data_IF_054202409745
#
_entry.id   IF_054202409745
#
_cell.length_a   1.000
_cell.length_b   1.000
_cell.length_c   1.000
_cell.angle_alpha   90.00
_cell.angle_beta   90.00
_cell.angle_gamma   90.00
#
_symmetry.space_group_name_H-M   'P 1'
#
loop_
_entity.id
_entity.type
_entity.pdbx_description
1 polymer ?
#
# COMPACT_ATOMS: atom_id res chain seq x y z
N UNK A 1 39.66 -24.26 -19.63
CA UNK A 1 38.34 -23.88 -19.52
C UNK A 1 38.90 -24.30 -21.38
N UNK A 2 37.14 -25.45 -21.49
CA UNK A 2 36.56 -25.51 -22.90
C UNK A 2 35.94 -24.85 -23.63
N UNK A 3 36.43 -24.26 -24.36
CA UNK A 3 35.70 -23.01 -25.39
C UNK A 3 34.59 -24.38 -25.98
N UNK A 4 33.47 -23.39 -25.76
CA UNK A 4 31.74 -23.70 -26.53
C UNK A 4 31.26 -23.07 -27.18
N UNK A 5 32.27 -21.79 -27.92
CA UNK A 5 31.83 -20.92 -28.39
C UNK A 5 31.57 -21.68 -29.73
N UNK A 6 32.57 -22.55 -30.63
CA UNK A 6 32.19 -23.02 -32.08
C UNK A 6 31.75 -23.53 -32.47
N UNK A 7 30.31 -24.50 -31.65
CA UNK A 7 29.58 -24.97 -31.98
C UNK A 7 28.13 -24.43 -31.88
N UNK A 8 27.32 -25.02 -32.89
CA UNK A 8 26.24 -24.60 -32.64
C UNK A 8 25.07 -25.04 -31.75
N UNK A 9 25.18 -24.93 -30.33
CA UNK A 9 24.48 -25.76 -28.95
C UNK A 9 23.17 -25.05 -29.25
N UNK A 10 22.79 -25.91 -29.37
CA UNK A 10 20.65 -25.49 -29.05
C UNK A 10 20.77 -26.70 -27.64
N UNK A 11 19.25 -25.46 -26.80
CA UNK A 11 18.86 -26.19 -25.54
C UNK A 11 17.49 -26.25 -25.65
N UNK A 12 16.75 -27.80 -24.88
CA UNK A 12 15.59 -27.62 -24.97
C UNK A 12 15.07 -28.84 -24.03
N UNK A 13 14.04 -28.98 -23.92
CA UNK A 13 12.99 -29.23 -22.58
C UNK A 13 13.13 -31.10 -23.31
N UNK A 14 13.55 -32.26 -21.94
CA UNK A 14 13.47 -33.71 -22.24
C UNK A 14 11.98 -33.26 -23.68
N UNK A 15 12.41 -34.36 -24.43
CA UNK A 15 11.42 -34.94 -25.87
C UNK A 15 10.55 -33.67 -25.93
N UNK A 16 11.89 -32.49 -26.39
CA UNK A 16 11.42 -31.25 -27.07
C UNK A 16 10.12 -30.69 -26.24
N UNK A 17 9.64 -30.80 -25.07
CA UNK A 17 8.66 -30.54 -24.16
C UNK A 17 8.38 -28.79 -24.58
N UNK A 18 6.84 -28.62 -24.77
CA UNK A 18 7.13 -27.21 -25.45
C UNK A 18 7.53 -26.45 -26.49
N UNK A 19 7.92 -27.67 -27.25
CA UNK A 19 8.85 -26.63 -28.72
C UNK A 19 7.58 -26.54 -29.73
N UNK A 20 8.19 -26.32 -31.19
CA UNK A 20 7.16 -26.01 -32.11
C UNK A 20 6.97 -27.72 -32.67
N UNK A 21 5.83 -27.95 -33.15
CA UNK A 21 5.21 -29.65 -33.44
C UNK A 21 6.41 -29.67 -35.27
N UNK A 22 6.61 -29.14 -35.45
CA UNK A 22 7.42 -29.30 -36.56
C UNK A 22 8.69 -30.12 -36.39
N UNK A 23 9.45 -29.23 -34.86
CA UNK A 23 10.08 -30.17 -33.86
C UNK A 23 10.23 -31.48 -33.63
N UNK A 24 8.78 -31.95 -33.43
CA UNK A 24 8.06 -32.90 -32.65
C UNK A 24 7.78 -34.04 -33.63
N UNK A 25 7.90 -33.20 -35.20
CA UNK A 25 7.80 -34.54 -36.06
C UNK A 25 8.81 -34.73 -36.82
N UNK A 26 9.92 -33.63 -36.53
CA UNK A 26 11.06 -34.04 -37.07
C UNK A 26 12.20 -35.36 -36.44
N UNK A 27 11.48 -35.86 -35.29
CA UNK A 27 12.31 -36.95 -34.71
C UNK A 27 11.23 -37.92 -34.60
N UNK A 28 11.37 -39.40 -34.50
CA UNK A 28 10.77 -40.57 -34.37
C UNK A 28 11.13 -40.53 -33.06
N UNK A 29 10.19 -41.09 -32.46
CA UNK A 29 10.18 -41.60 -30.70
C UNK A 29 9.77 -40.68 -29.54
N UNK A 30 9.23 -39.31 -30.10
CA UNK A 30 9.25 -38.26 -29.24
C UNK A 30 8.16 -38.63 -28.44
N UNK A 31 7.94 -38.13 -26.83
CA UNK A 31 6.68 -38.20 -26.03
C UNK A 31 6.64 -37.40 -25.25
N UNK A 32 6.30 -36.27 -25.44
CA UNK A 32 6.65 -35.07 -24.67
C UNK A 32 5.57 -35.29 -23.53
N UNK A 33 5.86 -34.95 -22.30
CA UNK A 33 4.92 -35.48 -21.12
C UNK A 33 5.42 -34.64 -20.13
N UNK A 34 4.71 -33.43 -19.87
CA UNK A 34 4.69 -32.51 -18.85
C UNK A 34 4.92 -33.10 -17.45
N UNK A 35 4.76 -34.32 -16.62
CA UNK A 35 4.69 -34.81 -15.61
C UNK A 35 6.33 -35.38 -15.42
N UNK A 36 6.45 -35.82 -16.65
CA UNK A 36 8.21 -36.45 -16.47
C UNK A 36 9.18 -35.54 -17.36
N UNK A 37 8.71 -34.50 -18.21
CA UNK A 37 9.54 -33.86 -18.98
C UNK A 37 9.75 -31.83 -18.14
N UNK A 38 8.79 -31.79 -17.66
CA UNK A 38 8.42 -30.12 -16.91
C UNK A 38 9.77 -30.27 -15.94
N UNK A 39 10.08 -28.39 -15.91
CA UNK A 39 10.87 -28.01 -15.29
C UNK A 39 9.83 -27.80 -13.78
N UNK A 40 10.24 -27.62 -12.83
CA UNK A 40 9.30 -27.32 -11.65
C UNK A 40 10.56 -26.53 -10.80
N UNK A 41 10.31 -24.79 -10.29
CA UNK A 41 10.72 -24.10 -9.32
C UNK A 41 9.55 -24.26 -8.56
N UNK A 42 10.11 -24.34 -6.56
CA UNK A 42 9.36 -24.20 -6.03
C UNK A 42 10.13 -22.67 -5.35
N UNK A 43 9.35 -21.89 -4.90
CA UNK A 43 10.58 -20.59 -4.69
C UNK A 43 10.03 -20.36 -3.06
N UNK A 44 10.51 -20.72 -2.43
CA UNK A 44 10.04 -20.21 -0.89
C UNK A 44 9.90 -18.40 -0.93
N UNK A 45 8.93 -17.96 -0.32
CA UNK A 45 8.55 -16.56 -0.52
C UNK A 45 9.95 -15.69 0.88
N UNK A 46 9.79 -16.62 1.82
CA UNK A 46 10.95 -16.39 2.97
C UNK A 46 12.56 -16.39 2.87
N UNK A 47 12.44 -17.10 1.42
CA UNK A 47 13.88 -17.12 0.52
C UNK A 47 14.11 -15.99 -0.15
N UNK A 48 13.29 -15.52 -0.66
CA UNK A 48 13.27 -14.23 -1.96
C UNK A 48 13.22 -13.22 -0.91
N UNK A 49 12.80 -12.77 0.42
CA UNK A 49 12.62 -11.32 1.07
C UNK A 49 13.69 -11.20 2.13
N UNK A 50 14.89 -10.92 1.64
CA UNK A 50 15.57 -10.34 3.06
C UNK A 50 14.97 -9.84 4.01
N UNK A 51 15.78 -10.04 5.42
CA UNK A 51 15.61 -9.63 6.61
C UNK A 51 15.62 -7.53 6.33
N UNK A 52 16.56 -7.59 5.64
CA UNK A 52 17.11 -5.99 5.39
C UNK A 52 15.73 -5.41 4.68
N UNK A 53 15.24 -6.20 3.67
CA UNK A 53 14.21 -5.16 3.06
C UNK A 53 12.63 -4.97 4.06
N UNK A 54 12.64 -6.26 4.14
CA UNK A 54 11.69 -6.19 5.81
C UNK A 54 11.50 -4.94 6.43
N UNK A 55 12.55 -5.03 6.98
CA UNK A 55 12.75 -3.59 7.97
C UNK A 55 13.16 -2.22 7.33
N UNK A 56 13.52 -2.30 6.22
CA UNK A 56 13.25 -1.10 5.47
C UNK A 56 11.83 -1.12 5.29
N UNK A 57 10.96 -1.36 4.60
CA UNK A 57 9.55 -1.52 4.62
C UNK A 57 8.84 -0.92 5.49
N UNK A 58 9.57 -1.77 6.66
CA UNK A 58 9.17 -1.64 8.05
C UNK A 58 9.19 0.39 8.72
N UNK A 59 10.19 0.33 8.50
CA UNK A 59 10.42 1.63 8.61
C UNK A 59 10.00 2.88 8.52
N UNK A 60 9.85 2.89 7.09
CA UNK A 60 8.86 4.00 6.14
C UNK A 60 7.66 3.93 6.40
N UNK A 61 6.82 2.68 6.64
CA UNK A 61 5.55 2.69 7.04
C UNK A 61 5.51 3.06 8.57
N UNK A 62 6.19 2.96 9.87
CA UNK A 62 6.19 3.24 10.84
C UNK A 62 6.93 4.19 11.43
N UNK A 63 7.82 5.14 10.58
CA UNK A 63 7.53 6.34 11.09
C UNK A 63 6.57 7.58 10.64
N UNK A 64 5.91 7.65 9.80
CA UNK A 64 4.73 8.43 9.01
C UNK A 64 3.68 7.80 10.33
N UNK A 65 3.65 7.19 10.28
CA UNK A 65 2.27 6.61 11.48
C UNK A 65 2.45 6.46 12.75
N UNK A 66 3.51 6.72 13.23
CA UNK A 66 3.82 7.13 14.92
C UNK A 66 3.64 8.61 15.17
N UNK A 67 4.38 9.14 14.46
CA UNK A 67 4.14 10.87 14.94
C UNK A 67 3.22 11.01 14.35
N UNK A 68 2.23 10.46 13.50
CA UNK A 68 0.63 10.86 13.44
C UNK A 68 -0.30 11.52 14.76
N UNK A 69 0.03 10.56 15.77
CA UNK A 69 -0.39 11.11 16.98
C UNK A 69 -0.65 12.30 17.44
N UNK A 70 0.20 13.43 17.37
CA UNK A 70 0.75 14.65 18.22
C UNK A 70 -0.01 15.87 17.46
N UNK A 71 -0.19 15.61 15.98
CA UNK A 71 -0.88 16.18 15.20
C UNK A 71 -2.34 16.00 15.72
N UNK A 72 -3.04 15.04 15.89
CA UNK A 72 -4.09 14.92 15.96
C UNK A 72 -4.52 15.41 17.59
N UNK A 73 -4.03 15.08 18.18
CA UNK A 73 -4.46 15.48 19.84
C UNK A 73 -4.30 17.44 19.52
N UNK A 74 -3.45 18.00 19.03
CA UNK A 74 -3.27 19.23 19.05
C UNK A 74 -4.75 19.82 17.72
N UNK A 75 -4.86 19.19 16.66
CA UNK A 75 -6.68 19.61 16.37
C UNK A 75 -7.61 19.80 16.81
N UNK A 76 -7.59 18.61 17.69
CA UNK A 76 -8.90 17.70 18.87
C UNK A 76 -8.67 19.53 19.84
N UNK A 77 -7.85 19.24 20.47
CA UNK A 77 -7.68 20.63 21.53
C UNK A 77 -7.97 22.34 21.00
N UNK A 78 -7.55 22.51 19.49
CA UNK A 78 -7.96 23.62 19.27
C UNK A 78 -9.22 23.81 19.14
N UNK A 79 -10.03 22.69 18.29
CA UNK A 79 -11.10 22.92 18.08
C UNK A 79 -12.15 22.58 19.05
N UNK A 80 -11.82 22.04 20.19
CA UNK A 80 -12.76 22.22 21.53
C UNK A 80 -12.52 23.45 22.05
N UNK A 81 -11.48 24.08 22.15
CA UNK A 81 -11.29 25.45 22.95
C UNK A 81 -12.27 26.49 21.77
N UNK A 82 -11.89 26.51 20.90
CA UNK A 82 -12.92 27.29 19.68
C UNK A 82 -14.60 26.76 20.28
N UNK A 83 -15.00 25.82 20.12
CA UNK A 83 -16.57 25.45 20.47
C UNK A 83 -16.55 26.30 21.61
N UNK A 84 -15.52 25.97 23.05
CA UNK A 84 -15.94 25.73 23.97
C UNK A 84 -16.05 27.42 24.72
N UNK A 85 -14.86 28.42 23.75
CA UNK A 85 -15.35 29.92 23.43
C UNK A 85 -16.27 30.35 23.36
N UNK A 86 -17.02 30.12 21.41
CA UNK A 86 -18.42 30.62 21.39
C UNK A 86 -19.61 30.06 21.97
N UNK A 87 -19.61 28.85 22.64
CA UNK A 87 -20.93 28.37 23.60
C UNK A 87 -20.72 29.29 24.93
N UNK A 88 -19.50 29.71 25.32
CA UNK A 88 -19.94 30.57 26.39
C UNK A 88 -19.36 32.13 26.27
N UNK A 89 -19.71 32.57 24.84
CA UNK A 89 -19.66 33.69 24.20
C UNK A 89 -21.14 33.78 24.19
N UNK A 90 -21.66 32.62 23.57
CA UNK A 90 -23.59 33.06 23.23
C UNK A 90 -24.02 32.66 24.54
N UNK A 91 -23.27 31.85 25.53
CA UNK A 91 -24.78 31.59 26.87
C UNK A 91 -24.12 33.56 27.44
N UNK A 92 -23.23 34.14 27.24
CA UNK A 92 -22.98 35.45 28.08
C UNK A 92 -23.81 36.56 27.16
N UNK A 93 -23.78 36.03 25.86
CA UNK A 93 -25.27 37.14 25.28
C UNK A 93 -26.56 36.91 25.63
N UNK A 94 -26.73 35.39 25.52
CA UNK A 94 -28.39 35.18 26.12
C UNK A 94 -28.45 35.54 27.52
N UNK A 95 -27.60 35.44 28.09
CA UNK A 95 -28.30 36.79 29.87
C UNK A 95 -27.75 37.66 29.57
N UNK A 96 -27.29 38.62 28.52
CA UNK A 96 -27.48 40.09 28.10
C UNK A 96 -29.21 40.12 28.12
N UNK A 97 -30.05 40.18 28.48
CA UNK A 97 -31.25 40.51 27.43
C UNK A 97 -31.15 42.31 27.17
N UNK A 98 -31.28 41.89 25.67
CA UNK A 98 -31.46 43.46 25.28
C UNK A 98 -32.23 44.58 25.56
N UNK A 99 -31.78 45.10 26.90
CA UNK A 99 -32.58 46.48 27.12
C UNK A 99 -33.18 47.57 25.41
N UNK A 100 -33.46 47.38 24.79
CA UNK A 100 -34.15 47.89 23.46
C UNK A 100 -35.31 48.74 24.63
N UNK A 101 -34.84 49.75 24.13
CA UNK A 101 -35.33 50.99 24.88
C UNK A 101 -37.21 51.17 24.01
N UNK A 102 -37.95 50.89 25.74
CA UNK A 102 -39.20 51.29 25.41
C UNK A 102 -39.29 52.69 25.77
N UNK A 103 -38.93 53.72 25.23
CA UNK A 103 -38.51 54.67 25.44
C UNK A 103 -39.33 55.48 24.18
N UNK A 104 -40.46 55.48 24.01
CA UNK A 104 -41.25 56.00 23.08
C UNK A 104 -42.95 55.78 23.71
N UNK A 105 -43.37 56.93 23.24
CA UNK A 105 -44.50 57.32 23.63
C UNK A 105 -45.04 57.97 25.17
N UNK A 106 -45.34 58.92 25.36
CA UNK A 106 -45.92 59.97 26.16
C UNK A 106 -45.94 60.72 27.17
N UNK A 107 -45.99 61.80 27.75
CA UNK A 107 -46.49 62.58 28.05
C UNK A 107 -45.64 64.22 28.34
N UNK A 108 -46.61 65.24 27.77
CA UNK A 108 -46.67 66.17 27.84
C UNK A 108 -45.69 67.14 26.83
#
# INVERSE_FOLDING_TARGET
MSNIESAPLVFSQPHFLNADPGILNAVIGMRPDPDEHGTFIDIEPSSVVTKELADEFKSQLQIPVLEMNVGIYVAIGVGALMIVSVVLVAIIRRRRPTEIAYGTVNDN
#
